data_IF_971113218640
#
_entry.id   IF_971113218640
#
_cell.length_a   1.000
_cell.length_b   1.000
_cell.length_c   1.000
_cell.angle_alpha   90.00
_cell.angle_beta   90.00
_cell.angle_gamma   90.00
#
_symmetry.space_group_name_H-M   'P 1'
#
loop_
_entity.id
_entity.type
_entity.pdbx_description
1 polymer ?
#
# COMPACT_ATOMS: atom_id res chain seq x y z
N UNK A 1 -29.88 -8.42 9.16
CA UNK A 1 -29.41 -9.61 9.57
C UNK A 1 -27.60 -8.98 9.72
N UNK A 2 -27.10 -8.11 9.30
CA UNK A 2 -25.14 -7.83 9.06
C UNK A 2 -25.52 -6.50 10.64
N UNK A 3 -26.34 -6.00 11.02
CA UNK A 3 -26.53 -4.80 11.65
C UNK A 3 -27.00 -5.39 13.19
N UNK A 4 -26.26 -6.59 13.58
CA UNK A 4 -26.61 -7.03 15.30
C UNK A 4 -25.77 -8.40 15.25
N UNK A 5 -24.46 -8.00 14.52
CA UNK A 5 -23.10 -8.84 15.09
C UNK A 5 -23.05 -8.56 16.62
N UNK A 6 -23.62 -9.74 17.67
CA UNK A 6 -22.99 -10.21 18.89
C UNK A 6 -22.57 -10.56 19.39
N UNK A 7 -21.60 -10.89 20.10
CA UNK A 7 -20.80 -12.07 19.91
C UNK A 7 -21.02 -13.14 21.19
N UNK A 8 -21.51 -14.13 20.95
CA UNK A 8 -22.22 -15.27 21.37
C UNK A 8 -22.37 -15.35 22.97
N UNK A 9 -20.54 -14.80 23.18
CA UNK A 9 -20.19 -14.15 25.20
C UNK A 9 -18.94 -13.29 25.39
N UNK A 10 -19.10 -12.73 26.15
CA UNK A 10 -18.09 -11.95 26.29
C UNK A 10 -16.47 -12.39 26.00
N UNK A 11 -15.71 -11.40 25.79
CA UNK A 11 -14.49 -12.02 25.86
C UNK A 11 -13.64 -12.70 27.17
N UNK A 12 -12.87 -13.44 27.26
CA UNK A 12 -12.39 -13.82 28.67
C UNK A 12 -11.34 -12.91 28.82
N UNK A 13 -10.88 -13.04 30.11
CA UNK A 13 -10.22 -12.38 30.69
C UNK A 13 -8.94 -12.56 30.09
N UNK A 14 -8.27 -10.98 30.75
CA UNK A 14 -6.28 -11.54 29.56
C UNK A 14 -6.47 -11.03 27.88
N UNK A 15 -7.79 -10.42 27.61
CA UNK A 15 -7.37 -9.56 26.71
C UNK A 15 -7.00 -8.53 26.41
N UNK A 16 -6.38 -8.43 25.49
CA UNK A 16 -6.19 -6.55 25.60
C UNK A 16 -5.96 -6.41 24.29
N UNK A 17 -6.76 -4.82 23.87
CA UNK A 17 -6.48 -3.91 22.58
C UNK A 17 -4.66 -2.87 23.12
N UNK A 18 -3.88 -2.95 22.05
CA UNK A 18 -2.47 -2.14 22.13
C UNK A 18 -2.85 -1.88 20.40
N UNK A 19 -2.57 -0.47 20.49
CA UNK A 19 -2.00 0.35 19.15
C UNK A 19 -0.53 0.33 18.96
N UNK A 20 -0.02 -0.09 18.18
CA UNK A 20 1.42 -0.01 17.98
C UNK A 20 1.17 0.12 16.64
N UNK A 21 3.01 0.41 15.67
CA UNK A 21 3.70 -0.13 15.18
C UNK A 21 4.13 -1.22 15.04
N UNK A 22 4.10 -2.19 13.76
CA UNK A 22 3.92 -3.51 13.62
C UNK A 22 5.72 -3.63 13.78
N UNK A 23 6.71 -2.50 13.60
CA UNK A 23 8.12 -2.53 13.35
C UNK A 23 8.50 -2.82 14.68
N UNK A 24 7.78 -1.37 15.81
CA UNK A 24 8.54 -1.68 16.80
C UNK A 24 7.07 -1.90 18.22
N UNK A 25 7.00 -3.33 18.58
CA UNK A 25 5.94 -4.02 19.08
C UNK A 25 6.32 -3.25 20.48
N UNK A 26 5.36 -2.96 21.16
CA UNK A 26 5.27 -2.44 22.94
C UNK A 26 5.56 -3.46 24.00
N UNK A 27 5.88 -4.83 23.20
CA UNK A 27 6.34 -6.08 23.75
C UNK A 27 7.83 -6.19 24.51
N UNK A 28 8.34 -6.40 25.67
CA UNK A 28 9.57 -7.03 25.94
C UNK A 28 9.92 -7.95 24.95
N UNK A 29 11.45 -8.21 24.57
CA UNK A 29 12.20 -9.31 24.21
C UNK A 29 11.68 -10.64 24.91
N UNK A 30 11.46 -11.71 24.29
CA UNK A 30 11.20 -12.61 24.29
C UNK A 30 10.44 -13.38 25.83
N UNK A 31 8.69 -12.00 25.45
CA UNK A 31 7.78 -11.76 26.29
C UNK A 31 6.64 -12.88 25.68
N UNK A 32 6.53 -13.21 24.16
CA UNK A 32 5.51 -14.05 24.03
C UNK A 32 5.88 -15.15 23.23
N UNK A 33 4.79 -16.06 23.68
CA UNK A 33 4.88 -17.59 23.64
C UNK A 33 4.36 -17.87 21.31
N UNK A 34 3.48 -16.94 21.20
CA UNK A 34 2.81 -17.31 19.92
C UNK A 34 2.53 -15.68 19.25
N UNK A 35 2.89 -15.82 18.08
CA UNK A 35 2.38 -14.56 17.47
C UNK A 35 1.30 -15.14 16.03
N UNK A 36 0.51 -14.26 16.17
CA UNK A 36 -0.51 -14.76 14.75
C UNK A 36 -0.76 -13.39 13.83
N UNK A 37 -0.71 -13.55 12.68
CA UNK A 37 -0.93 -12.49 11.62
C UNK A 37 -1.52 -13.08 10.36
N UNK A 38 -3.07 -12.42 10.71
CA UNK A 38 -4.06 -12.85 9.88
C UNK A 38 -3.83 -12.00 8.68
N UNK A 39 -3.41 -12.09 7.65
CA UNK A 39 -3.99 -11.50 6.53
C UNK A 39 -2.99 -9.68 6.62
N UNK A 40 -2.06 -10.15 6.84
CA UNK A 40 -1.09 -8.38 7.79
C UNK A 40 0.26 -8.62 6.65
N UNK A 41 0.83 -9.86 6.87
CA UNK A 41 2.32 -9.45 6.20
C UNK A 41 2.62 -8.81 4.49
N UNK A 42 1.57 -8.94 3.53
CA UNK A 42 1.62 -8.89 2.26
C UNK A 42 1.33 -7.39 2.16
N UNK A 43 0.55 -6.32 3.38
CA UNK A 43 0.25 -5.12 3.16
C UNK A 43 1.47 -3.95 3.97
N UNK A 44 2.35 -5.04 4.78
CA UNK A 44 3.31 -3.81 5.15
C UNK A 44 4.31 -3.65 4.56
N UNK A 45 4.47 -1.80 4.63
CA UNK A 45 4.55 -1.10 3.81
C UNK A 45 6.31 -0.99 3.80
N UNK A 46 7.16 -2.09 4.29
CA UNK A 46 8.54 -2.34 4.45
C UNK A 46 8.57 -3.89 4.50
N UNK A 47 9.54 -4.52 4.03
CA UNK A 47 9.76 -5.81 3.90
C UNK A 47 9.99 -6.81 4.77
N UNK A 48 9.35 -8.08 4.39
CA UNK A 48 9.23 -9.52 5.32
C UNK A 48 10.02 -8.98 6.29
N UNK A 49 11.55 -9.05 6.14
CA UNK A 49 12.40 -9.03 6.62
C UNK A 49 12.47 -8.16 8.16
N UNK A 50 11.81 -7.22 7.86
CA UNK A 50 11.59 -6.13 9.41
C UNK A 50 10.28 -6.48 10.16
N UNK A 51 9.18 -7.15 9.86
CA UNK A 51 8.00 -7.82 10.37
C UNK A 51 8.74 -8.44 11.24
N UNK A 52 9.73 -9.67 10.27
CA UNK A 52 10.50 -10.86 10.70
C UNK A 52 11.73 -10.63 12.45
N UNK A 53 12.41 -9.64 11.62
CA UNK A 53 13.28 -9.35 12.85
C UNK A 53 11.96 -8.80 14.12
N UNK A 54 11.44 -8.54 14.37
CA UNK A 54 10.76 -7.51 15.46
C UNK A 54 10.34 -8.47 16.08
N UNK A 55 9.01 -9.74 15.46
CA UNK A 55 8.30 -10.93 15.70
C UNK A 55 9.23 -11.96 16.20
N UNK A 56 10.68 -12.17 15.72
CA UNK A 56 11.53 -12.51 16.46
C UNK A 56 11.96 -12.16 17.77
N UNK A 57 12.15 -10.81 17.85
CA UNK A 57 12.33 -9.91 19.04
C UNK A 57 11.53 -10.79 19.60
N UNK A 58 10.17 -10.07 20.16
CA UNK A 58 9.42 -10.24 20.86
C UNK A 58 9.04 -11.99 21.36
N UNK A 59 9.14 -12.97 20.32
CA UNK A 59 9.25 -14.56 20.39
C UNK A 59 10.00 -15.01 21.83
N UNK A 60 9.72 -15.90 22.27
CA UNK A 60 10.45 -16.28 23.54
C UNK A 60 11.27 -17.60 22.48
N UNK A 61 12.45 -18.07 22.65
CA UNK A 61 12.59 -19.24 22.05
C UNK A 61 11.51 -20.61 21.89
N UNK A 62 11.89 -21.06 21.07
CA UNK A 62 10.73 -22.16 20.41
C UNK A 62 9.38 -20.96 20.39
N UNK A 63 9.05 -20.42 20.98
CA UNK A 63 7.86 -19.77 19.98
C UNK A 63 7.73 -19.61 18.87
N UNK A 64 6.33 -19.55 18.63
CA UNK A 64 5.60 -19.73 16.75
C UNK A 64 5.14 -18.56 16.31
N UNK A 65 5.14 -18.36 15.61
CA UNK A 65 4.98 -17.47 14.10
C UNK A 65 4.16 -18.07 13.45
N UNK A 66 2.78 -17.83 13.29
CA UNK A 66 1.67 -18.62 12.53
C UNK A 66 1.14 -17.38 11.43
N UNK A 67 1.17 -17.27 10.02
CA UNK A 67 0.70 -16.47 9.19
C UNK A 67 -0.17 -17.33 8.49
N UNK A 68 -2.07 -16.36 8.49
CA UNK A 68 -2.33 -16.57 7.67
C UNK A 68 -3.23 -15.93 6.57
N UNK A 69 -2.79 -15.81 4.88
CA UNK A 69 -3.32 -14.64 4.30
C UNK A 69 -3.14 -14.78 3.18
N UNK A 70 -3.25 -13.59 2.20
CA UNK A 70 -2.44 -13.42 0.97
C UNK A 70 -0.81 -12.99 1.18
N UNK A 71 -0.51 -13.94 0.03
CA UNK A 71 1.40 -13.75 0.29
C UNK A 71 1.62 -13.07 -1.61
N UNK A 72 1.24 -11.91 -1.35
CA UNK A 72 1.25 -11.39 -2.74
C UNK A 72 1.99 -9.70 -2.69
N UNK A 73 3.61 -9.66 -2.19
CA UNK A 73 4.36 -8.85 -2.07
C UNK A 73 4.31 -7.78 -3.62
N UNK A 74 3.78 -6.12 -3.17
CA UNK A 74 3.72 -5.74 -4.50
C UNK A 74 4.74 -4.13 -4.10
N UNK A 75 5.87 -4.13 -3.77
CA UNK A 75 6.93 -3.52 -3.98
C UNK A 75 7.61 -2.92 -5.40
N UNK A 76 7.91 -1.44 -4.83
CA UNK A 76 8.80 -0.90 -6.38
C UNK A 76 9.96 -1.81 -6.42
N UNK A 77 10.95 -2.60 -5.72
CA UNK A 77 12.18 -3.37 -6.21
C UNK A 77 11.40 -4.45 -5.97
N UNK A 78 11.31 -5.43 -7.13
CA UNK A 78 11.12 -6.73 -7.37
C UNK A 78 11.74 -7.58 -6.79
N UNK A 79 13.10 -7.68 -5.86
CA UNK A 79 13.50 -8.19 -4.96
C UNK A 79 12.40 -8.93 -4.19
N UNK A 80 12.02 -7.25 -3.58
CA UNK A 80 11.42 -7.79 -2.37
C UNK A 80 9.95 -8.28 -2.37
N UNK A 81 9.25 -8.63 -3.68
CA UNK A 81 8.17 -9.47 -3.92
C UNK A 81 8.14 -10.60 -4.15
N UNK A 82 8.31 -11.29 -3.09
CA UNK A 82 9.20 -12.37 -2.82
C UNK A 82 7.59 -13.50 -2.88
N UNK A 83 7.95 -14.82 -3.86
CA UNK A 83 7.30 -15.96 -3.36
C UNK A 83 6.92 -16.43 -1.74
N UNK A 84 5.74 -17.38 -2.10
CA UNK A 84 5.84 -17.69 -0.26
C UNK A 84 7.10 -18.40 0.15
N UNK A 85 7.80 -19.61 -1.16
CA UNK A 85 9.24 -20.56 -0.84
C UNK A 85 10.28 -19.57 -0.30
N UNK A 86 10.65 -18.39 -1.65
CA UNK A 86 11.58 -16.98 -1.02
C UNK A 86 11.32 -16.59 0.57
N UNK A 87 10.14 -16.32 0.58
CA UNK A 87 9.81 -15.94 1.51
C UNK A 87 10.13 -16.76 3.07
N UNK A 88 9.90 -18.04 2.95
CA UNK A 88 10.22 -19.05 4.44
C UNK A 88 11.69 -18.87 4.22
N UNK A 89 12.65 -19.22 2.94
CA UNK A 89 13.73 -19.49 3.07
C UNK A 89 14.53 -17.50 3.29
N UNK A 90 13.70 -16.73 3.35
CA UNK A 90 13.65 -15.37 4.03
C UNK A 90 13.60 -15.12 5.63
N UNK A 91 12.61 -16.03 6.08
CA UNK A 91 12.47 -16.55 7.36
C UNK A 91 13.59 -17.07 7.80
N UNK A 92 13.98 -18.13 7.13
CA UNK A 92 15.28 -18.84 7.87
C UNK A 92 16.67 -17.96 8.33
N UNK A 93 16.94 -17.13 7.17
CA UNK A 93 17.73 -16.49 7.59
C UNK A 93 17.71 -15.18 9.31
N UNK A 94 16.26 -15.25 9.14
CA UNK A 94 15.58 -14.17 10.24
C UNK A 94 15.71 -15.16 11.26
N UNK A 95 16.35 -16.47 11.80
CA UNK A 95 16.01 -17.10 12.97
C UNK A 95 15.11 -17.86 13.10
N UNK A 96 14.28 -18.55 11.98
CA UNK A 96 13.17 -18.92 11.98
C UNK A 96 13.19 -20.40 11.64
N UNK A 97 12.63 -21.20 11.92
CA UNK A 97 12.56 -22.53 11.22
C UNK A 97 11.04 -23.10 11.02
N UNK A 98 10.83 -23.55 9.32
CA UNK A 98 9.60 -23.76 8.83
C UNK A 98 9.12 -25.31 9.84
N UNK A 99 8.12 -25.21 10.43
CA UNK A 99 7.42 -26.39 11.32
C UNK A 99 6.09 -26.95 10.39
N UNK A 100 5.56 -25.85 9.66
CA UNK A 100 3.98 -26.09 8.87
C UNK A 100 4.01 -25.23 7.47
N UNK A 101 3.16 -26.08 6.85
CA UNK A 101 3.38 -24.67 5.51
C UNK A 101 1.71 -25.37 4.60
N UNK A 102 0.93 -24.46 3.88
CA UNK A 102 0.04 -25.11 3.18
C UNK A 102 -0.70 -23.94 2.49
N UNK A 103 -1.20 -24.04 1.12
CA UNK A 103 -2.08 -23.15 0.58
C UNK A 103 -3.42 -23.46 -0.03
N UNK A 104 -4.61 -23.00 0.70
CA UNK A 104 -5.88 -23.24 0.41
C UNK A 104 -6.46 -22.23 -0.38
N UNK A 105 -7.49 -22.66 -1.65
CA UNK A 105 -8.04 -21.73 -2.07
C UNK A 105 -9.48 -21.15 -1.03
N UNK A 106 -9.66 -20.27 -0.66
CA UNK A 106 -10.68 -19.50 0.36
C UNK A 106 -11.30 -18.53 -0.33
N UNK A 107 -12.76 -18.37 0.09
CA UNK A 107 -13.97 -17.33 -0.08
C UNK A 107 -12.97 -16.02 0.75
N UNK A 108 -12.66 -14.95 -0.13
CA UNK A 108 -12.35 -13.55 0.38
C UNK A 108 -13.86 -13.26 0.79
N UNK A 109 -14.14 -12.45 1.78
CA UNK A 109 -15.30 -11.65 2.58
C UNK A 109 -16.34 -12.03 1.95
N UNK A 110 -16.48 -13.03 1.86
CA UNK A 110 -18.02 -13.43 0.95
C UNK A 110 -18.65 -13.67 2.18
N UNK A 111 -20.62 -12.94 1.48
CA UNK A 111 -21.47 -12.87 2.11
C UNK A 111 -22.38 -13.67 1.10
N UNK A 112 -23.24 -14.57 1.43
CA UNK A 112 -24.39 -15.11 0.98
C UNK A 112 -25.31 -14.45 0.40
N UNK A 113 -25.57 -12.94 0.59
CA UNK A 113 -26.02 -11.95 -0.03
C UNK A 113 -25.26 -10.91 -0.94
N UNK A 114 -23.79 -11.15 -0.91
CA UNK A 114 -23.29 -10.37 -2.60
C UNK A 114 -23.28 -11.60 -3.84
N UNK A 115 -23.70 -10.54 -4.33
CA UNK A 115 -23.94 -11.43 -6.16
C UNK A 115 -22.00 -11.22 -6.77
N UNK A 116 -21.31 -10.41 -6.01
CA UNK A 116 -20.26 -10.87 -6.35
C UNK A 116 -18.87 -11.67 -5.58
N UNK A 117 -18.12 -11.92 -5.58
CA UNK A 117 -17.49 -13.44 -4.99
C UNK A 117 -16.33 -12.94 -5.04
N UNK A 118 -14.98 -13.11 -4.46
CA UNK A 118 -13.72 -13.53 -4.58
C UNK A 118 -13.04 -14.58 -4.29
N UNK A 119 -12.23 -15.24 -4.34
CA UNK A 119 -11.95 -16.33 -3.39
C UNK A 119 -10.14 -16.14 -3.89
N UNK A 120 -9.72 -15.94 -2.67
CA UNK A 120 -7.29 -15.90 -2.59
C UNK A 120 -7.01 -17.43 -2.10
N UNK A 121 -6.10 -17.36 -2.94
CA UNK A 121 -5.31 -18.30 -2.54
C UNK A 121 -4.38 -18.11 -1.29
N UNK A 122 -4.55 -18.56 -0.39
CA UNK A 122 -4.32 -18.50 1.22
C UNK A 122 -2.65 -19.23 1.31
N UNK A 123 -2.04 -18.49 2.09
CA UNK A 123 -0.94 -19.22 2.19
C UNK A 123 -0.91 -19.31 4.05
N UNK A 124 -1.08 -20.30 4.03
CA UNK A 124 -0.79 -20.38 5.56
C UNK A 124 0.87 -21.04 6.05
N UNK A 125 1.81 -20.33 6.98
CA UNK A 125 2.61 -20.93 6.89
C UNK A 125 2.80 -20.97 9.39
N UNK A 126 3.64 -21.68 9.39
CA UNK A 126 3.96 -21.54 10.96
C UNK A 126 5.49 -22.03 10.95
N UNK A 127 6.00 -21.20 11.75
CA UNK A 127 7.53 -21.15 11.92
C UNK A 127 7.64 -20.95 13.27
N UNK A 128 8.83 -21.70 13.72
CA UNK A 128 9.62 -21.49 15.34
C UNK A 128 10.81 -21.11 15.25
N UNK A 129 10.98 -20.11 16.58
CA UNK A 129 12.03 -19.79 16.46
C UNK A 129 13.11 -20.56 16.91
N UNK A 130 14.09 -20.72 16.39
CA UNK A 130 15.37 -21.52 16.41
C UNK A 130 16.52 -20.54 16.83
N UNK A 131 16.85 -18.94 16.74
CA UNK A 131 18.11 -18.32 17.16
C UNK A 131 17.18 -16.91 16.83
N UNK A 132 18.13 -16.28 17.68
CA UNK A 132 18.00 -14.68 17.47
C UNK A 132 18.16 -14.45 15.46
N UNK A 133 16.85 -13.10 15.42
CA UNK A 133 17.34 -12.73 14.54
C UNK A 133 18.44 -11.77 14.05
N UNK A 134 19.02 -11.60 13.17
CA UNK A 134 20.29 -10.72 13.12
C UNK A 134 19.12 -9.16 12.73
N UNK A 135 19.80 -7.93 13.51
CA UNK A 135 19.99 -6.44 13.80
C UNK A 135 19.21 -6.57 11.68
N UNK A 136 18.07 -6.23 11.56
CA UNK A 136 18.08 -5.43 10.25
C UNK A 136 18.65 -4.41 9.67
N UNK A 137 18.72 -4.15 8.72
CA UNK A 137 19.49 -2.77 7.95
C UNK A 137 18.23 -1.65 8.78
N UNK A 138 18.87 -0.83 8.85
CA UNK A 138 18.02 0.30 9.74
C UNK A 138 16.50 0.36 8.69
N UNK A 139 15.47 0.63 8.30
CA UNK A 139 14.39 1.01 7.99
C UNK A 139 14.54 2.11 7.28
N UNK A 140 14.38 2.33 5.73
CA UNK A 140 14.32 3.00 5.04
C UNK A 140 13.66 4.18 5.55
N UNK A 141 14.47 4.94 5.92
CA UNK A 141 13.76 6.65 6.84
C UNK A 141 12.87 7.10 5.97
N UNK A 142 11.78 7.51 6.43
CA UNK A 142 11.16 8.11 5.03
C UNK A 142 12.46 9.49 5.00
N UNK A 143 12.36 10.16 3.90
CA UNK A 143 12.98 11.24 3.25
C UNK A 143 12.95 12.57 4.42
N UNK A 144 13.81 12.90 5.17
CA UNK A 144 13.58 14.28 6.16
C UNK A 144 12.20 15.18 6.05
N UNK A 145 12.42 15.93 4.52
CA UNK A 145 11.45 16.37 4.25
C UNK A 145 10.23 16.36 4.09
N UNK A 146 9.56 15.33 4.12
CA UNK A 146 9.06 14.44 4.43
C UNK A 146 8.24 14.28 5.65
N UNK A 147 8.97 14.68 6.86
CA UNK A 147 8.52 13.68 8.01
C UNK A 147 8.84 15.49 9.14
N UNK A 148 9.72 16.30 8.29
CA UNK A 148 10.03 17.42 9.34
C UNK A 148 9.16 18.67 8.18
N UNK A 149 8.73 19.59 8.23
CA UNK A 149 8.47 20.87 7.43
C UNK A 149 9.56 21.86 7.50
N UNK A 150 10.43 21.52 8.38
CA UNK A 150 11.42 22.84 8.39
C UNK A 150 12.79 22.07 7.54
N UNK A 151 13.03 21.23 6.78
CA UNK A 151 13.61 20.73 5.61
C UNK A 151 12.84 21.16 4.38
N UNK A 152 14.19 21.38 3.45
CA UNK A 152 13.66 22.12 2.43
C UNK A 152 13.48 20.65 1.84
N UNK A 153 12.41 20.91 0.57
CA UNK A 153 12.12 19.73 -0.98
C UNK A 153 13.09 19.72 -1.36
N UNK A 154 13.88 18.52 -2.00
CA UNK A 154 15.07 18.56 -3.46
C UNK A 154 14.21 18.70 -4.19
N UNK A 155 15.22 19.08 -4.99
CA UNK A 155 14.95 19.40 -6.38
C UNK A 155 15.24 17.92 -7.69
N UNK A 156 14.07 17.58 -7.97
CA UNK A 156 13.94 16.58 -8.43
C UNK A 156 14.40 16.78 -10.17
N UNK A 157 15.29 15.73 -10.49
CA UNK A 157 16.13 15.91 -12.23
C UNK A 157 14.50 16.13 -12.85
N UNK A 158 13.72 15.39 -13.27
CA UNK A 158 12.57 15.32 -13.90
C UNK A 158 11.52 16.68 -13.92
N UNK A 159 11.58 17.58 -12.54
CA UNK A 159 10.81 18.26 -12.29
C UNK A 159 10.35 19.44 -13.80
N UNK A 160 11.69 19.90 -14.25
CA UNK A 160 10.89 20.63 -15.48
C UNK A 160 10.45 20.50 -16.13
N UNK A 161 10.30 19.08 -16.55
CA UNK A 161 9.20 18.72 -17.56
C UNK A 161 7.49 18.09 -17.53
N UNK A 162 7.79 17.83 -15.69
CA UNK A 162 6.44 17.30 -15.44
C UNK A 162 5.46 18.88 -14.96
N UNK A 163 6.45 19.88 -14.67
CA UNK A 163 6.02 21.18 -13.92
C UNK A 163 5.57 21.64 -15.84
N UNK A 164 6.06 21.90 -16.50
CA UNK A 164 5.64 22.42 -18.11
C UNK A 164 4.26 21.70 -18.27
N UNK A 165 4.43 20.36 -18.24
CA UNK A 165 2.99 19.23 -18.70
C UNK A 165 2.09 19.80 -17.55
N UNK A 166 2.27 20.08 -16.28
CA UNK A 166 1.02 20.24 -15.08
C UNK A 166 0.67 21.57 -15.39
N UNK A 167 1.97 22.47 -15.58
CA UNK A 167 1.18 24.18 -16.30
C UNK A 167 0.47 24.38 -17.09
N UNK A 168 0.61 23.71 -18.18
CA UNK A 168 0.16 23.79 -19.20
C UNK A 168 -1.78 22.94 -18.93
N UNK A 169 -1.58 22.23 -18.65
CA UNK A 169 -3.05 21.38 -17.99
C UNK A 169 -3.65 22.47 -16.84
N UNK A 170 -2.82 22.81 -16.09
CA UNK A 170 -3.48 24.33 -14.82
C UNK A 170 -4.24 25.53 -16.02
N UNK A 171 -3.78 25.54 -16.16
CA UNK A 171 -3.80 26.67 -17.58
C UNK A 171 -5.03 26.38 -18.34
N UNK A 172 -5.25 25.49 -18.56
CA UNK A 172 -6.56 25.16 -19.72
C UNK A 172 -7.73 24.81 -18.32
N UNK A 173 -7.39 23.96 -17.32
CA UNK A 173 -8.78 24.58 -16.52
C UNK A 173 -9.11 25.79 -15.61
N UNK A 174 -8.21 26.78 -15.93
CA UNK A 174 -8.10 27.87 -15.37
C UNK A 174 -8.74 28.87 -16.53
N UNK A 175 -9.14 28.63 -17.54
CA UNK A 175 -9.63 29.29 -18.83
C UNK A 175 -10.84 28.69 -18.92
N UNK A 176 -11.14 27.68 -18.15
CA UNK A 176 -12.49 27.34 -18.17
C UNK A 176 -13.60 28.15 -17.66
N UNK A 177 -14.82 28.89 -17.91
CA UNK A 177 -15.48 29.61 -17.85
C UNK A 177 -17.15 29.30 -17.89
N UNK A 178 -17.32 28.31 -18.79
CA UNK A 178 -18.42 27.66 -19.33
C UNK A 178 -19.39 28.89 -20.45
N UNK A 179 -18.39 29.11 -20.81
CA UNK A 179 -18.47 30.48 -21.68
C UNK A 179 -17.48 30.00 -23.75
N UNK A 180 -16.16 29.87 -23.41
CA UNK A 180 -15.48 29.93 -24.03
C UNK A 180 -15.98 28.31 -24.35
N UNK A 181 -15.12 28.39 -25.92
CA UNK A 181 -15.29 27.25 -26.67
C UNK A 181 -13.68 26.30 -26.99
N UNK A 182 -13.94 25.13 -26.92
CA UNK A 182 -12.48 24.67 -27.35
C UNK A 182 -11.57 25.05 -28.35
N UNK A 183 -12.18 26.20 -29.42
CA UNK A 183 -11.72 26.95 -30.12
C UNK A 183 -10.52 27.93 -29.18
N UNK A 184 -11.26 28.67 -28.55
CA UNK A 184 -11.21 30.02 -28.16
C UNK A 184 -10.08 29.21 -26.66
N UNK A 185 -10.34 28.23 -26.28
CA UNK A 185 -9.10 27.83 -25.26
C UNK A 185 -8.18 27.44 -25.61
N UNK A 186 -8.15 26.76 -26.93
CA UNK A 186 -7.08 26.56 -27.58
C UNK A 186 -6.11 27.37 -28.16
N UNK A 187 -6.92 28.75 -28.92
CA UNK A 187 -5.96 30.01 -29.08
C UNK A 187 -5.31 30.76 -27.72
N UNK A 188 -5.63 30.30 -26.99
CA UNK A 188 -5.28 31.12 -25.63
C UNK A 188 -3.93 30.33 -25.09
N UNK A 189 -3.98 29.17 -25.10
CA UNK A 189 -2.66 28.10 -25.27
C UNK A 189 -1.98 28.33 -26.14
N UNK A 190 -2.22 28.13 -27.41
CA UNK A 190 -1.22 28.92 -28.60
C UNK A 190 -0.42 29.72 -28.30
N UNK A 191 -0.80 31.03 -27.94
CA UNK A 191 -0.40 32.03 -27.99
C UNK A 191 0.64 31.69 -26.87
N UNK A 192 0.07 31.66 -25.71
CA UNK A 192 0.79 31.12 -24.34
C UNK A 192 2.42 30.27 -24.37
N UNK A 193 1.98 29.49 -25.10
CA UNK A 193 3.09 28.23 -25.41
C UNK A 193 3.52 28.33 -26.93
N UNK A 194 3.54 29.19 -27.21
CA UNK A 194 3.95 29.11 -29.11
C UNK A 194 3.64 28.43 -30.00
N UNK A 195 3.08 27.48 -29.62
CA UNK A 195 1.80 26.52 -30.46
C UNK A 195 1.66 26.78 -31.93
N UNK A 196 1.60 25.65 -32.49
CA UNK A 196 0.51 25.95 -33.99
C UNK A 196 -0.64 25.92 -33.02
N UNK A 197 -1.81 26.48 -33.96
CA UNK A 197 -3.26 26.49 -33.58
C UNK A 197 -3.75 25.32 -33.97
N UNK A 198 -3.27 24.03 -34.39
CA UNK A 198 -3.43 22.72 -35.13
C UNK A 198 -3.07 21.52 -33.60
N UNK A 199 -2.17 21.97 -33.10
CA UNK A 199 -1.18 21.61 -31.70
C UNK A 199 -2.04 22.03 -30.63
N UNK A 200 -2.51 23.25 -30.44
CA UNK A 200 -3.01 23.52 -29.24
C UNK A 200 -4.47 23.36 -29.37
N UNK A 201 -5.46 22.62 -30.28
CA UNK A 201 -6.16 22.88 -30.44
C UNK A 201 -6.90 20.94 -30.23
N UNK A 202 -5.50 20.14 -30.56
CA UNK A 202 -5.28 18.41 -30.47
C UNK A 202 -5.40 18.35 -29.03
N UNK A 203 -4.24 19.12 -28.74
CA UNK A 203 -3.88 18.88 -27.23
C UNK A 203 -4.71 19.12 -26.07
N UNK A 204 -6.10 20.62 -26.50
CA UNK A 204 -6.94 20.65 -25.71
C UNK A 204 -8.01 19.56 -25.62
N UNK A 205 -8.09 19.18 -26.51
CA UNK A 205 -8.71 18.16 -27.32
C UNK A 205 -8.68 16.71 -26.05
N UNK A 206 -7.65 16.42 -26.81
CA UNK A 206 -6.87 15.09 -26.02
C UNK A 206 -6.69 15.36 -24.33
N UNK A 207 -6.81 16.71 -23.76
CA UNK A 207 -6.61 17.12 -22.29
C UNK A 207 -8.16 16.46 -21.73
N UNK A 208 -8.82 17.78 -22.02
CA UNK A 208 -10.69 17.57 -21.86
C UNK A 208 -11.19 16.02 -22.07
N UNK A 209 -10.97 15.31 -22.63
CA UNK A 209 -11.79 13.80 -23.45
C UNK A 209 -11.32 13.25 -22.17
N UNK A 210 -9.84 13.23 -21.76
CA UNK A 210 -9.29 12.53 -20.25
C UNK A 210 -10.24 12.45 -19.21
N UNK A 211 -10.42 14.04 -19.00
CA UNK A 211 -10.79 14.41 -17.84
C UNK A 211 -12.34 14.18 -17.90
N UNK A 212 -12.74 14.29 -18.94
CA UNK A 212 -14.27 13.53 -19.24
C UNK A 212 -14.74 11.84 -18.64
N UNK A 213 -13.58 11.42 -19.39
CA UNK A 213 -13.54 9.90 -18.54
C UNK A 213 -13.26 9.81 -16.94
N UNK A 214 -12.92 10.77 -16.68
CA UNK A 214 -13.03 10.67 -14.87
C UNK A 214 -14.12 11.20 -13.85
N UNK A 215 -14.09 9.91 -13.25
CA UNK A 215 -15.40 9.67 -12.37
C UNK A 215 -15.55 11.35 -11.71
N UNK A 216 -14.67 11.67 -11.31
CA UNK A 216 -14.79 13.06 -10.80
C UNK A 216 -15.08 14.25 -11.61
N UNK A 217 -14.81 14.32 -12.88
CA UNK A 217 -15.20 15.55 -13.69
C UNK A 217 -16.81 15.04 -14.26
N UNK A 218 -17.17 14.03 -14.65
CA UNK A 218 -18.53 13.79 -14.90
C UNK A 218 -19.78 14.65 -13.62
N UNK A 219 -19.21 14.20 -12.27
CA UNK A 219 -20.22 14.57 -10.90
C UNK A 219 -20.43 15.98 -11.00
N UNK A 220 -19.39 16.98 -11.64
CA UNK A 220 -19.60 18.34 -11.72
C UNK A 220 -19.97 18.92 -13.06
N UNK A 221 -20.45 18.25 -14.12
CA UNK A 221 -20.43 18.39 -15.19
C UNK A 221 -22.21 18.34 -15.24
N UNK A 222 -22.61 17.33 -14.42
CA UNK A 222 -23.66 16.73 -14.58
C UNK A 222 -24.90 17.10 -13.29
N UNK A 223 -23.98 17.90 -12.60
CA UNK A 223 -24.53 18.90 -11.66
C UNK A 223 -25.09 20.37 -12.00
#
# INVERSE_FOLDING_TARGET
AIRDCKAPAPAREGLSHVLADVYHLPFADHSVDTVITPWLVDILPASLEFAASEINRVLKPGGRWINSGSFNFRFSSWSECLSPEEGLLTLEKFGFKTSGFKQDLLPYLKSDLDAHQRSELVTTFTVEKVANAPHPRSMPLRPAWLTDPSVSVPAFAQMPQTFASLESQAFVLSVIDGKRTLVEIASLVSVRYGLSSEDALDGVISYLSRLEDESVFRSIVQG
#
